data_IF_776965224492
#
_entry.id   IF_776965224492
#
_cell.length_a   1.000
_cell.length_b   1.000
_cell.length_c   1.000
_cell.angle_alpha   90.00
_cell.angle_beta   90.00
_cell.angle_gamma   90.00
#
_symmetry.space_group_name_H-M   'P 1'
#
loop_
_entity.id
_entity.type
_entity.pdbx_description
1 polymer ?
#
# COMPACT_ATOMS: atom_id res chain seq x y z
N UNK A 1 -12.68 40.75 14.55
CA UNK A 1 -11.41 39.37 14.46
C UNK A 1 -11.79 38.27 13.12
N UNK A 2 -11.24 38.21 12.27
CA UNK A 2 -11.84 36.93 11.19
C UNK A 2 -11.24 35.61 11.85
N UNK A 3 -12.15 35.10 11.92
CA UNK A 3 -12.11 33.87 12.46
C UNK A 3 -11.39 33.15 11.39
N UNK A 4 -9.94 32.60 11.17
CA UNK A 4 -9.15 31.98 10.86
C UNK A 4 -9.59 30.67 10.91
N UNK A 5 -9.97 30.15 10.18
CA UNK A 5 -10.54 28.19 9.86
C UNK A 5 -9.01 27.88 10.22
N UNK A 6 -8.99 27.35 11.36
CA UNK A 6 -8.12 26.48 12.08
C UNK A 6 -7.75 25.33 11.02
N UNK A 7 -6.69 25.10 10.04
CA UNK A 7 -6.83 24.43 9.06
C UNK A 7 -5.57 22.96 10.14
N UNK A 8 -5.50 22.00 9.60
CA UNK A 8 -4.57 21.25 10.12
C UNK A 8 -3.43 21.48 8.36
N UNK A 9 -3.50 21.66 8.00
CA UNK A 9 -2.73 21.41 6.60
C UNK A 9 -1.36 21.86 6.70
N UNK A 10 -0.96 22.55 7.46
CA UNK A 10 0.69 22.89 7.84
C UNK A 10 1.21 21.54 8.55
N UNK A 11 0.21 21.15 8.96
CA UNK A 11 0.73 19.90 10.32
C UNK A 11 0.88 18.77 9.47
N UNK A 12 -0.54 18.66 8.23
CA UNK A 12 -0.38 17.42 7.02
C UNK A 12 1.09 18.06 6.10
N UNK A 13 1.58 18.86 5.85
CA UNK A 13 2.62 19.19 5.10
C UNK A 13 4.02 18.59 5.83
N UNK A 14 3.96 18.99 6.80
CA UNK A 14 5.10 18.43 8.07
C UNK A 14 5.22 17.17 8.09
N UNK A 15 3.85 16.38 8.47
CA UNK A 15 3.71 15.18 9.01
C UNK A 15 3.97 14.30 7.82
N UNK A 16 3.34 14.32 6.58
CA UNK A 16 3.44 13.68 5.49
C UNK A 16 5.16 13.21 5.10
N UNK A 17 5.95 14.73 4.67
CA UNK A 17 7.64 14.65 4.57
C UNK A 17 8.15 13.90 5.73
N UNK A 18 7.81 13.92 7.21
CA UNK A 18 8.22 13.00 8.26
C UNK A 18 8.23 11.12 8.22
N UNK A 19 6.82 11.10 7.86
CA UNK A 19 6.62 9.45 7.94
C UNK A 19 7.08 9.57 6.65
N UNK A 20 7.47 9.69 5.41
CA UNK A 20 8.07 9.48 4.31
C UNK A 20 9.66 9.61 4.75
N UNK A 21 10.36 10.32 5.44
CA UNK A 21 11.45 9.99 5.93
C UNK A 21 11.89 8.74 7.01
N UNK A 22 11.07 8.23 7.97
CA UNK A 22 10.59 7.33 9.18
C UNK A 22 10.16 6.64 8.34
N UNK A 23 9.75 6.07 7.02
CA UNK A 23 9.46 5.06 6.10
C UNK A 23 11.33 5.03 5.10
N UNK A 24 11.12 5.41 4.72
CA UNK A 24 12.42 5.69 4.10
C UNK A 24 13.93 4.85 4.63
N UNK A 25 14.20 5.70 5.83
CA UNK A 25 15.21 5.25 6.94
C UNK A 25 14.69 3.63 7.33
N UNK A 26 13.53 3.69 7.90
CA UNK A 26 13.39 1.99 8.50
C UNK A 26 12.98 1.15 7.13
N UNK A 27 12.89 1.19 5.76
CA UNK A 27 13.12 0.39 4.17
C UNK A 27 14.84 0.16 4.17
N UNK A 28 15.49 1.73 4.45
CA UNK A 28 17.13 1.50 3.88
C UNK A 28 17.41 0.10 5.15
N UNK A 29 17.12 0.10 6.04
CA UNK A 29 17.60 -0.31 7.76
C UNK A 29 17.77 -1.91 7.32
N UNK A 30 16.30 -1.95 6.86
CA UNK A 30 15.91 -3.47 6.69
C UNK A 30 16.01 -3.96 5.22
N UNK A 31 16.17 -3.53 4.41
CA UNK A 31 16.99 -4.35 3.29
C UNK A 31 17.85 -3.52 2.39
N UNK A 32 18.93 -3.91 3.53
CA UNK A 32 20.64 -3.38 2.68
C UNK A 32 20.80 -3.93 1.26
N UNK A 33 20.25 -4.93 0.98
CA UNK A 33 20.56 -5.52 -0.27
C UNK A 33 19.19 -4.98 -1.59
N UNK A 34 17.91 -4.43 -0.98
CA UNK A 34 17.33 -4.16 -2.05
C UNK A 34 17.73 -2.51 -2.83
N UNK A 35 17.55 -2.49 -4.48
CA UNK A 35 18.29 -1.43 -5.34
C UNK A 35 16.91 0.25 -4.81
N UNK A 36 17.47 0.94 -5.51
CA UNK A 36 16.61 2.47 -5.24
C UNK A 36 15.05 2.07 -5.48
N UNK A 37 15.06 1.17 -6.67
CA UNK A 37 14.15 1.25 -7.07
C UNK A 37 13.07 0.43 -6.34
N UNK A 38 13.58 -0.45 -6.13
CA UNK A 38 12.65 -1.61 -5.13
C UNK A 38 11.88 -0.85 -3.45
N UNK A 39 13.06 -0.47 -3.12
CA UNK A 39 12.79 0.98 -2.02
C UNK A 39 11.68 1.81 -1.99
N UNK A 40 11.72 2.80 -3.22
CA UNK A 40 10.88 3.07 -4.02
C UNK A 40 9.41 2.79 -3.82
N UNK A 41 9.65 1.79 -4.11
CA UNK A 41 8.19 1.14 -4.40
C UNK A 41 7.20 0.73 -3.39
N UNK A 42 8.39 -0.11 -2.51
CA UNK A 42 7.68 -0.53 -0.83
C UNK A 42 7.22 0.82 -0.04
N UNK A 43 8.56 1.94 -0.39
CA UNK A 43 7.74 3.16 0.00
C UNK A 43 6.83 3.95 0.03
N UNK A 44 6.25 3.98 -1.69
CA UNK A 44 5.17 4.76 -1.83
C UNK A 44 3.96 3.84 -1.67
N UNK A 45 4.06 2.34 -1.67
CA UNK A 45 2.65 1.80 -1.50
C UNK A 45 2.62 1.10 0.62
N UNK A 46 3.29 2.07 1.48
CA UNK A 46 3.10 1.92 2.75
C UNK A 46 2.67 3.29 2.71
N UNK A 47 2.77 4.41 2.45
CA UNK A 47 2.58 5.85 2.04
C UNK A 47 1.46 6.22 1.69
N UNK A 48 1.23 5.18 0.99
CA UNK A 48 -0.24 5.77 -0.05
C UNK A 48 -1.17 6.24 0.97
N UNK A 49 -1.76 7.22 0.17
CA UNK A 49 -3.11 8.40 0.37
C UNK A 49 -4.01 6.68 1.35
N UNK A 50 -4.33 6.12 0.33
CA UNK A 50 -5.07 5.02 0.46
C UNK A 50 -4.93 4.08 1.96
N UNK A 51 -3.68 3.98 1.97
CA UNK A 51 -3.03 2.62 3.17
C UNK A 51 -2.86 3.54 4.23
N UNK A 52 -2.84 5.31 4.71
CA UNK A 52 -2.56 6.07 5.34
C UNK A 52 -3.80 6.30 5.82
N UNK A 53 -4.96 6.38 5.24
CA UNK A 53 -6.58 6.52 5.43
C UNK A 53 -6.95 5.06 6.60
N UNK A 54 -7.04 4.14 5.37
CA UNK A 54 -7.04 2.62 6.06
C UNK A 54 -6.80 2.46 7.35
N UNK A 55 -5.62 2.85 7.67
CA UNK A 55 -4.78 3.11 8.69
C UNK A 55 -5.25 4.00 10.28
N UNK A 56 -5.69 5.43 9.84
CA UNK A 56 -6.38 6.23 10.68
C UNK A 56 -7.64 5.94 10.94
N UNK A 57 -8.38 5.24 10.14
CA UNK A 57 -9.75 4.69 10.36
C UNK A 57 -9.64 3.60 11.39
N UNK A 58 -8.66 2.81 11.41
CA UNK A 58 -8.39 1.50 11.88
C UNK A 58 -8.52 1.75 13.69
N UNK A 59 -7.09 2.91 13.54
CA UNK A 59 -7.06 3.55 14.87
C UNK A 59 -7.74 4.24 15.56
N UNK A 60 -8.70 4.65 15.04
CA UNK A 60 -10.17 5.43 15.02
C UNK A 60 -9.77 7.03 15.24
N UNK A 61 -8.88 7.67 14.26
CA UNK A 61 -8.42 9.11 14.05
C UNK A 61 -10.07 9.36 13.30
N UNK A 62 -10.70 9.21 13.06
CA UNK A 62 -11.71 9.15 11.28
C UNK A 62 -13.30 10.26 12.96
N UNK A 63 -12.83 9.12 14.17
CA UNK A 63 -14.03 9.52 14.84
C UNK A 63 -13.26 10.80 16.29
N UNK A 64 -12.10 11.44 15.98
CA UNK A 64 -12.12 12.37 16.12
C UNK A 64 -11.82 13.87 15.48
N UNK A 65 -12.15 13.46 14.37
CA UNK A 65 -12.04 14.49 13.24
C UNK A 65 -13.55 15.59 13.87
N UNK A 66 -13.09 16.74 13.81
CA UNK A 66 -14.26 18.13 13.78
C UNK A 66 -14.22 18.26 12.00
N UNK A 67 -14.77 18.40 11.45
CA UNK A 67 -15.27 18.74 9.57
C UNK A 67 -16.57 19.76 9.83
N UNK A 68 -16.13 20.67 9.43
CA UNK A 68 -17.57 21.50 8.30
C UNK A 68 -18.28 20.74 7.51
N UNK A 69 -19.62 20.19 7.49
CA UNK A 69 -20.80 19.52 6.84
C UNK A 69 -20.12 19.19 5.53
N UNK A 70 -20.42 20.37 5.14
CA UNK A 70 -20.28 20.67 3.28
C UNK A 70 -18.47 19.70 2.82
N UNK A 71 -18.11 20.07 3.82
CA UNK A 71 -16.51 19.43 3.83
C UNK A 71 -16.34 18.00 3.72
N UNK A 72 -17.20 17.11 4.42
CA UNK A 72 -17.30 15.98 4.56
C UNK A 72 -17.85 15.13 3.45
N UNK A 73 -18.26 15.64 2.46
CA UNK A 73 -18.70 14.93 1.29
C UNK A 73 -17.43 14.92 -0.31
N UNK A 74 -16.79 15.71 0.27
CA UNK A 74 -15.38 16.06 -0.66
C UNK A 74 -14.58 15.35 -0.35
N UNK A 75 -13.95 14.58 0.48
CA UNK A 75 -12.75 14.08 0.95
C UNK A 75 -12.52 12.75 1.53
N UNK A 76 -12.50 11.86 0.54
CA UNK A 76 -12.40 10.42 1.05
C UNK A 76 -10.90 9.79 1.84
N UNK A 77 -10.23 11.13 2.24
CA UNK A 77 -9.09 11.10 2.81
C UNK A 77 -8.67 11.84 3.86
N UNK A 78 -10.08 12.07 4.53
CA UNK A 78 -9.66 12.99 5.76
C UNK A 78 -9.01 12.51 6.75
N UNK A 79 -9.26 10.79 7.41
CA UNK A 79 -8.63 10.61 8.54
C UNK A 79 -6.93 10.39 8.02
N UNK A 80 -6.96 10.02 6.97
CA UNK A 80 -4.73 10.47 6.89
C UNK A 80 -4.55 11.27 6.71
N UNK A 81 -4.88 12.39 6.10
CA UNK A 81 -4.51 13.76 6.24
C UNK A 81 -4.37 13.93 8.03
N UNK A 82 -6.00 14.13 8.62
CA UNK A 82 -5.49 14.01 9.73
C UNK A 82 -4.08 12.97 10.89
N UNK A 83 -4.04 11.85 10.31
CA UNK A 83 -3.07 11.47 10.27
C UNK A 83 -1.70 11.53 10.62
N UNK A 84 -1.41 12.22 9.46
CA UNK A 84 -0.22 13.15 9.00
C UNK A 84 -0.18 14.03 10.25
N UNK A 85 -1.02 14.88 9.82
CA UNK A 85 -1.19 16.18 10.61
C UNK A 85 -1.03 16.00 12.52
N UNK A 86 -1.37 15.04 12.97
CA UNK A 86 -0.89 14.36 14.34
C UNK A 86 0.61 13.86 14.45
N UNK A 87 0.99 13.75 13.37
CA UNK A 87 2.85 13.05 13.57
C UNK A 87 3.73 14.27 13.01
N UNK A 88 3.07 15.26 12.37
CA UNK A 88 3.47 16.73 12.22
C UNK A 88 3.62 17.43 13.87
N UNK A 89 2.37 17.46 14.11
CA UNK A 89 2.16 17.97 15.70
C UNK A 89 3.22 17.20 16.98
N UNK A 90 3.17 16.12 16.94
CA UNK A 90 4.58 15.29 17.49
C UNK A 90 6.16 15.16 17.21
N UNK A 91 6.14 15.81 16.08
CA UNK A 91 7.36 16.24 15.56
C UNK A 91 8.10 17.26 16.08
N UNK A 92 7.01 18.48 16.28
CA UNK A 92 7.03 19.88 16.53
C UNK A 92 7.33 20.05 18.56
N UNK A 93 6.35 18.99 18.83
CA UNK A 93 6.27 18.90 20.30
C UNK A 93 7.33 17.87 21.09
N UNK A 94 7.72 16.96 20.53
CA UNK A 94 8.78 15.96 21.04
C UNK A 94 9.58 15.48 20.25
N UNK A 95 10.04 16.16 18.78
CA UNK A 95 10.62 16.14 18.16
C UNK A 95 11.05 14.70 17.21
N UNK A 96 11.90 14.59 16.24
CA UNK A 96 12.13 13.44 15.55
C UNK A 96 11.89 11.94 15.90
N UNK A 97 12.63 11.53 16.93
CA UNK A 97 12.83 9.97 17.44
C UNK A 97 11.41 9.76 18.16
N UNK A 98 10.43 10.88 18.32
CA UNK A 98 9.09 10.30 18.81
C UNK A 98 8.04 10.47 17.69
N UNK A 99 8.14 11.64 16.93
CA UNK A 99 7.48 10.88 15.67
C UNK A 99 8.03 9.78 14.99
N UNK A 100 9.17 9.77 14.93
CA UNK A 100 9.14 8.47 14.23
C UNK A 100 9.05 7.08 14.63
N UNK A 101 8.96 6.52 16.43
CA UNK A 101 8.49 5.89 17.06
C UNK A 101 7.02 6.03 17.25
N UNK A 102 6.49 7.05 17.00
CA UNK A 102 5.32 6.98 16.93
C UNK A 102 4.68 6.24 15.53
N UNK A 103 5.10 7.04 14.10
CA UNK A 103 4.78 6.25 13.24
C UNK A 103 5.33 4.61 12.66
N UNK A 104 6.31 4.72 13.19
CA UNK A 104 6.59 2.88 13.43
C UNK A 104 5.76 2.28 14.15
N UNK A 105 5.37 2.73 15.14
CA UNK A 105 4.53 1.68 16.19
C UNK A 105 2.79 1.32 15.49
N UNK A 106 2.79 2.67 14.85
CA UNK A 106 1.20 2.77 14.15
C UNK A 106 1.60 1.89 12.66
N UNK A 107 2.62 2.04 11.84
CA UNK A 107 2.42 1.15 10.84
C UNK A 107 2.68 -0.35 11.20
N UNK A 108 3.60 -0.92 12.28
CA UNK A 108 3.92 -2.07 12.45
C UNK A 108 2.83 -3.14 13.13
N UNK A 109 1.44 -1.94 13.40
CA UNK A 109 0.79 -2.86 14.17
C UNK A 109 -0.57 -2.61 12.95
N UNK A 110 -0.64 -1.70 11.74
CA UNK A 110 -1.66 -1.79 11.25
C UNK A 110 -1.38 -1.79 9.86
N UNK A 111 -0.19 -1.92 9.56
CA UNK A 111 0.11 -1.98 8.10
C UNK A 111 1.02 -2.88 8.12
N UNK A 112 0.93 -3.71 6.80
CA UNK A 112 1.25 -5.25 6.43
C UNK A 112 2.71 -4.76 6.27
N UNK A 113 3.34 -4.15 7.06
CA UNK A 113 4.81 -3.97 6.46
C UNK A 113 5.81 -4.98 7.04
N UNK A 114 4.96 -6.61 7.59
CA UNK A 114 5.54 -8.19 7.28
C UNK A 114 5.61 -8.38 5.96
N UNK A 115 4.56 -7.97 4.81
CA UNK A 115 3.90 -8.25 3.80
C UNK A 115 4.63 -7.80 2.39
N UNK A 116 5.67 -6.71 2.93
CA UNK A 116 6.25 -5.71 2.56
C UNK A 116 7.29 -6.25 1.56
N UNK A 117 7.99 -7.67 2.66
CA UNK A 117 8.79 -8.66 2.37
C UNK A 117 8.56 -9.80 2.11
N UNK A 118 8.55 -9.99 1.16
CA UNK A 118 8.81 -11.77 0.25
C UNK A 118 7.40 -12.07 -0.27
N UNK A 119 6.00 -11.36 0.16
CA UNK A 119 4.79 -12.36 -0.33
C UNK A 119 4.13 -12.07 -1.10
N UNK A 120 3.87 -10.49 -1.39
CA UNK A 120 2.96 -9.80 -2.89
C UNK A 120 4.54 -9.79 -3.62
N UNK A 121 5.67 -10.03 -3.53
CA UNK A 121 6.48 -9.85 -4.65
C UNK A 121 5.77 -9.55 -6.07
N UNK A 122 6.00 -9.12 -6.55
CA UNK A 122 5.01 -9.02 -7.84
C UNK A 122 5.30 -9.76 -9.10
N UNK A 123 5.03 -11.07 -8.69
CA UNK A 123 5.23 -12.25 -9.68
C UNK A 123 4.61 -11.80 -10.84
N UNK A 124 3.74 -10.86 -11.20
CA UNK A 124 3.19 -10.58 -12.51
C UNK A 124 4.31 -9.79 -12.99
N UNK A 125 4.93 -8.63 -12.54
CA UNK A 125 6.54 -8.16 -12.89
C UNK A 125 7.47 -8.94 -13.44
N UNK A 126 7.55 -9.80 -12.42
CA UNK A 126 8.69 -10.86 -12.40
C UNK A 126 8.57 -11.69 -13.97
N UNK A 127 7.39 -12.20 -13.43
CA UNK A 127 7.08 -12.89 -14.91
C UNK A 127 6.77 -12.20 -16.22
N UNK A 128 6.60 -11.25 -16.44
CA UNK A 128 6.62 -10.33 -17.61
C UNK A 128 8.42 -10.13 -17.97
N UNK A 129 9.24 -9.81 -17.14
CA UNK A 129 10.61 -9.46 -16.71
C UNK A 129 11.10 -10.84 -17.31
N UNK A 130 10.72 -11.90 -16.99
CA UNK A 130 11.28 -13.30 -17.48
C UNK A 130 11.01 -13.58 -19.00
N UNK A 131 9.43 -13.45 -18.86
CA UNK A 131 9.43 -13.35 -20.67
C UNK A 131 9.91 -12.61 -22.10
N UNK A 132 10.27 -11.14 -21.12
CA UNK A 132 10.89 -10.24 -22.00
C UNK A 132 12.77 -10.86 -22.43
N UNK A 133 13.30 -11.55 -21.39
CA UNK A 133 13.97 -12.15 -21.23
C UNK A 133 14.42 -13.32 -22.08
N UNK A 134 13.28 -14.35 -22.16
CA UNK A 134 12.96 -15.26 -23.02
C UNK A 134 12.47 -15.10 -24.33
N UNK A 135 12.44 -14.09 -24.60
CA UNK A 135 11.64 -13.80 -25.75
C UNK A 135 9.54 -14.75 -26.32
N UNK A 136 9.28 -14.99 -24.56
CA UNK A 136 8.19 -15.04 -24.61
C UNK A 136 7.14 -14.14 -24.32
N UNK A 137 5.76 -14.44 -24.61
CA UNK A 137 4.38 -13.73 -24.18
C UNK A 137 3.86 -14.31 -23.77
N UNK A 138 3.26 -13.48 -22.12
CA UNK A 138 2.69 -13.53 -21.21
C UNK A 138 1.22 -12.66 -21.13
N UNK A 139 0.07 -13.69 -20.94
CA UNK A 139 -1.08 -13.15 -21.31
C UNK A 139 -1.84 -13.69 -19.56
N UNK A 140 -2.91 -12.91 -19.62
CA UNK A 140 -3.75 -12.49 -18.18
C UNK A 140 -4.99 -13.38 -18.73
N UNK A 141 -6.04 -14.33 -18.37
CA UNK A 141 -7.48 -14.76 -18.87
C UNK A 141 -7.92 -14.10 -17.41
N UNK A 142 -8.45 -13.69 -16.62
CA UNK A 142 -9.15 -13.09 -15.96
C UNK A 142 -10.91 -12.57 -15.56
N UNK A 143 -11.77 -13.62 -14.91
CA UNK A 143 -12.73 -13.19 -15.03
C UNK A 143 -13.54 -13.56 -13.58
N UNK A 144 -15.00 -13.07 -13.49
CA UNK A 144 -15.21 -13.52 -12.24
C UNK A 144 -16.10 -14.25 -11.76
N UNK A 145 -15.84 -14.70 -10.46
CA UNK A 145 -16.78 -16.05 -10.12
C UNK A 145 -17.93 -15.50 -9.26
N UNK A 146 -19.00 -15.83 -9.65
CA UNK A 146 -20.49 -15.44 -9.12
C UNK A 146 -20.54 -16.54 -7.53
N UNK A 147 -20.44 -15.82 -6.71
CA UNK A 147 -20.73 -16.40 -4.89
C UNK A 147 -21.97 -16.14 -5.23
N UNK A 148 -22.65 -17.04 -4.48
CA UNK A 148 -23.81 -16.79 -3.91
C UNK A 148 -24.23 -16.23 -2.74
N UNK A 149 -23.29 -15.43 -2.17
CA UNK A 149 -23.28 -15.06 -0.65
C UNK A 149 -22.81 -13.41 -1.34
N UNK A 150 -22.79 -13.25 -2.07
CA UNK A 150 -22.64 -11.59 -2.16
C UNK A 150 -21.26 -10.65 -2.55
N UNK A 151 -20.01 -12.09 -2.28
CA UNK A 151 -18.62 -11.91 -2.41
C UNK A 151 -17.86 -11.79 -3.75
N UNK A 152 -17.55 -10.62 -4.65
CA UNK A 152 -17.15 -10.55 -5.54
C UNK A 152 -15.11 -11.54 -5.53
N UNK A 153 -15.32 -12.70 -6.31
CA UNK A 153 -14.11 -13.61 -6.25
C UNK A 153 -13.70 -13.01 -7.63
N UNK A 154 -12.92 -13.53 -8.05
CA UNK A 154 -12.11 -13.39 -8.96
C UNK A 154 -10.87 -14.95 -9.58
N UNK A 155 -11.30 -15.44 -10.50
CA UNK A 155 -10.25 -16.29 -11.12
C UNK A 155 -8.84 -15.73 -12.31
N UNK A 156 -8.19 -16.18 -12.32
CA UNK A 156 -6.79 -15.77 -13.43
C UNK A 156 -6.78 -17.05 -13.78
N UNK A 157 -5.91 -16.72 -15.12
CA UNK A 157 -5.05 -18.08 -15.64
C UNK A 157 -3.94 -16.81 -16.22
N UNK A 158 -2.59 -17.41 -15.61
CA UNK A 158 -1.26 -16.93 -16.69
C UNK A 158 -0.94 -17.93 -17.67
N UNK A 159 -1.06 -17.81 -19.29
CA UNK A 159 -0.38 -17.72 -20.04
C UNK A 159 0.96 -17.28 -20.37
N UNK A 160 1.90 -18.78 -21.24
CA UNK A 160 2.88 -18.97 -21.54
C UNK A 160 3.08 -19.11 -23.10
N UNK A 161 3.01 -18.31 -23.67
CA UNK A 161 2.94 -18.85 -25.18
C UNK A 161 2.38 -19.31 -25.54
N UNK A 162 0.88 -19.29 -24.93
CA UNK A 162 -0.64 -19.68 -24.92
C UNK A 162 -0.46 -20.93 -24.35
N UNK A 163 0.23 -21.57 -23.49
CA UNK A 163 0.02 -22.62 -22.44
C UNK A 163 -0.43 -21.76 -20.80
N UNK A 164 -1.65 -22.19 -20.43
CA UNK A 164 -1.91 -22.40 -19.31
C UNK A 164 -0.56 -22.73 -18.29
N UNK A 165 -0.14 -21.98 -17.63
CA UNK A 165 1.48 -22.32 -17.18
C UNK A 165 1.17 -21.79 -15.14
N UNK A 166 0.23 -21.42 -15.07
CA UNK A 166 -0.02 -21.02 -13.30
C UNK A 166 -2.04 -20.49 -13.38
N UNK A 167 -2.79 -20.77 -11.77
CA UNK A 167 -3.86 -19.80 -11.72
C UNK A 167 -3.74 -19.82 -10.28
N UNK A 168 -4.89 -18.98 -10.13
CA UNK A 168 -5.03 -18.07 -8.69
C UNK A 168 -6.29 -17.28 -8.70
N UNK A 169 -6.64 -17.26 -7.42
CA UNK A 169 -7.62 -16.73 -6.77
C UNK A 169 -8.27 -15.77 -6.21
N UNK A 170 -8.79 -14.85 -6.51
CA UNK A 170 -8.76 -13.32 -5.11
C UNK A 170 -9.82 -12.61 -5.11
N UNK A 171 -10.58 -12.07 -4.30
CA UNK A 171 -10.96 -10.84 -3.79
C UNK A 171 -11.18 -9.47 -5.18
N UNK A 172 -10.39 -9.45 -5.76
CA UNK A 172 -9.85 -8.53 -6.95
C UNK A 172 -9.41 -9.40 -8.35
N UNK A 173 -9.04 -8.87 -9.26
CA UNK A 173 -8.68 -9.32 -10.54
C UNK A 173 -7.06 -8.94 -10.13
N UNK A 174 -6.71 -7.87 -9.63
CA UNK A 174 -5.00 -7.65 -9.32
C UNK A 174 -4.79 -8.94 -8.60
N UNK A 175 -5.44 -9.22 -7.45
CA UNK A 175 -4.64 -10.77 -6.73
C UNK A 175 -5.08 -11.75 -7.38
N UNK A 176 -6.19 -12.22 -7.91
CA UNK A 176 -6.32 -13.33 -9.08
C UNK A 176 -4.87 -13.41 -9.72
N UNK A 177 -4.87 -12.42 -10.53
CA UNK A 177 -3.93 -12.55 -11.53
C UNK A 177 -2.10 -12.63 -10.74
N UNK A 178 -1.86 -11.94 -9.12
CA UNK A 178 -0.60 -11.85 -8.75
C UNK A 178 -0.28 -13.94 -8.26
N UNK A 179 -1.05 -13.94 -7.81
CA UNK A 179 -1.54 -15.68 -7.47
C UNK A 179 -1.46 -16.62 -8.58
N UNK A 180 -1.69 -16.10 -9.96
CA UNK A 180 -1.64 -17.25 -10.85
C UNK A 180 -0.18 -16.67 -11.27
N UNK A 181 0.41 -15.73 -11.66
CA UNK A 181 1.60 -15.21 -11.67
C UNK A 181 2.51 -16.14 -10.68
N UNK A 182 2.50 -16.29 -9.60
CA UNK A 182 3.18 -16.69 -8.58
C UNK A 182 3.67 -18.27 -8.68
N UNK A 183 2.41 -19.20 -9.18
CA UNK A 183 2.38 -20.57 -10.05
C UNK A 183 2.83 -20.48 -10.99
N UNK A 184 2.50 -19.61 -11.96
CA UNK A 184 3.48 -19.58 -13.21
C UNK A 184 4.76 -19.77 -13.05
N UNK A 185 5.45 -18.74 -12.25
CA UNK A 185 6.89 -18.53 -12.06
C UNK A 185 7.23 -19.44 -11.30
N UNK A 186 6.69 -20.40 -9.97
CA UNK A 186 7.27 -21.66 -9.61
C UNK A 186 7.40 -22.58 -10.76
N UNK A 187 6.21 -22.85 -11.08
CA UNK A 187 6.45 -24.22 -12.48
C UNK A 187 7.18 -23.58 -13.49
N UNK A 188 7.72 -22.41 -13.75
CA UNK A 188 8.72 -21.98 -14.75
C UNK A 188 10.00 -22.46 -14.13
N UNK A 189 10.19 -22.06 -13.35
CA UNK A 189 11.63 -22.23 -12.62
C UNK A 189 11.77 -23.60 -11.97
N UNK A 190 11.09 -24.41 -11.69
CA UNK A 190 11.26 -25.91 -10.60
C UNK A 190 11.65 -26.76 -11.52
#
# INVERSE_FOLDING_TARGET
HKNRHLSNERLEFLGDAIIDAVVAEFLYSKHPKAEEGELTKMKSRIVSRANLNAIAITIGVDGLIETDVQAANSTKSIAGNAFEAIIGAVYLDRGYLKAKNATLSVLKNHADLGSVSETESDYKSRLYEQAHRLDAKVFFNTKPINSERGTHKFTAQALWNGEVVGQGQGSSKKRAEQQAAQEAFENING
#
